data_IF_665194905751
#
_entry.id   IF_665194905751
#
_cell.length_a   1.000
_cell.length_b   1.000
_cell.length_c   1.000
_cell.angle_alpha   90.00
_cell.angle_beta   90.00
_cell.angle_gamma   90.00
#
_symmetry.space_group_name_H-M   'P 1'
#
loop_
_entity.id
_entity.type
_entity.pdbx_description
1 polymer ?
#
# COMPACT_ATOMS: atom_id res chain seq x y z
N UNK A 1 10.42 -4.25 -16.45
CA UNK A 1 11.49 -5.02 -17.34
C UNK A 1 12.78 -4.19 -17.78
N UNK A 2 12.36 -3.61 -18.92
CA UNK A 2 12.86 -2.84 -20.46
C UNK A 2 13.90 -2.26 -19.76
N UNK A 3 13.20 -1.02 -18.44
CA UNK A 3 14.20 -0.07 -17.65
C UNK A 3 15.19 -0.22 -16.89
N UNK A 4 15.21 -1.66 -16.38
CA UNK A 4 15.98 -2.08 -15.13
C UNK A 4 17.15 -2.87 -16.15
N UNK A 5 16.50 -3.62 -16.74
CA UNK A 5 17.67 -4.67 -17.69
C UNK A 5 18.70 -3.21 -18.31
N UNK A 6 18.16 -2.11 -18.90
CA UNK A 6 18.75 -1.54 -19.97
C UNK A 6 19.52 -0.44 -19.34
N UNK A 7 18.60 0.11 -18.35
CA UNK A 7 19.30 1.43 -17.80
C UNK A 7 20.21 1.25 -16.25
N UNK A 8 20.14 0.01 -15.68
CA UNK A 8 20.32 -0.39 -14.72
C UNK A 8 21.25 -1.87 -14.79
N UNK A 9 21.34 -2.03 -15.58
CA UNK A 9 22.03 -3.37 -15.24
C UNK A 9 21.68 -4.24 -14.63
N UNK A 10 20.57 -4.63 -14.48
CA UNK A 10 20.12 -5.92 -13.70
C UNK A 10 19.99 -6.49 -14.59
N UNK A 11 20.35 -7.85 -13.88
CA UNK A 11 19.98 -9.23 -14.25
C UNK A 11 17.99 -9.85 -14.47
N UNK A 12 18.06 -10.33 -15.36
CA UNK A 12 16.70 -10.45 -16.19
C UNK A 12 15.57 -10.68 -14.89
N UNK A 13 16.07 -11.64 -14.30
CA UNK A 13 14.87 -12.17 -12.55
C UNK A 13 14.78 -11.02 -11.43
N UNK A 14 16.31 -10.12 -11.17
CA UNK A 14 15.84 -8.55 -10.34
C UNK A 14 14.99 -8.03 -11.17
N UNK A 15 15.75 -7.57 -12.80
CA UNK A 15 15.06 -6.29 -13.56
C UNK A 15 13.28 -6.94 -13.54
N UNK A 16 12.77 -8.12 -13.78
CA UNK A 16 11.57 -8.31 -13.96
C UNK A 16 11.35 -8.29 -12.22
N UNK A 17 11.31 -8.62 -11.45
CA UNK A 17 10.81 -8.76 -10.00
C UNK A 17 10.55 -7.24 -9.42
N UNK A 18 11.86 -6.23 -9.46
CA UNK A 18 11.89 -4.95 -9.32
C UNK A 18 10.65 -4.08 -10.30
N UNK A 19 10.35 -4.72 -11.29
CA UNK A 19 9.00 -4.09 -12.20
C UNK A 19 7.36 -4.67 -12.08
N UNK A 20 7.76 -5.62 -11.19
CA UNK A 20 6.19 -6.16 -10.50
C UNK A 20 5.37 -5.31 -9.96
N UNK A 21 4.46 -4.86 -9.53
CA UNK A 21 3.60 -3.73 -8.72
C UNK A 21 3.22 -5.36 -7.73
N UNK A 22 4.30 -5.63 -6.94
CA UNK A 22 4.28 -6.19 -5.70
C UNK A 22 3.93 -5.33 -4.40
N UNK A 23 4.00 -6.01 -3.01
CA UNK A 23 4.37 -5.83 -1.84
C UNK A 23 6.00 -6.11 -1.83
N UNK A 24 6.97 -5.71 -1.16
CA UNK A 24 8.46 -5.77 -1.09
C UNK A 24 8.36 -7.21 -0.66
N UNK A 25 7.53 -7.74 0.37
CA UNK A 25 7.96 -9.03 1.28
C UNK A 25 7.79 -9.74 0.21
N UNK A 26 6.70 -9.95 -0.59
CA UNK A 26 6.14 -11.07 -1.66
C UNK A 26 7.25 -11.05 -2.54
N UNK A 27 7.95 -10.39 -3.30
CA UNK A 27 9.37 -10.04 -4.03
C UNK A 27 10.27 -11.00 -3.89
N UNK A 28 10.73 -9.93 -2.77
CA UNK A 28 11.83 -11.20 -1.76
C UNK A 28 11.30 -12.71 -1.67
N UNK A 29 10.63 -13.14 -1.47
CA UNK A 29 10.18 -14.35 -1.31
C UNK A 29 10.44 -15.22 -2.40
N UNK A 30 9.93 -14.69 -3.38
CA UNK A 30 9.94 -14.88 -4.77
C UNK A 30 11.40 -15.08 -5.30
N UNK A 31 11.97 -13.77 -5.26
CA UNK A 31 13.24 -13.53 -5.52
C UNK A 31 13.83 -14.51 -4.79
N UNK A 32 14.06 -15.36 -3.63
CA UNK A 32 14.68 -16.44 -2.94
C UNK A 32 14.94 -16.98 -3.83
N UNK A 33 13.69 -18.15 -4.03
CA UNK A 33 13.22 -19.46 -4.84
C UNK A 33 14.42 -19.20 -6.45
N UNK A 34 14.34 -17.93 -6.92
CA UNK A 34 14.72 -17.89 -7.84
C UNK A 34 15.92 -17.19 -8.46
N UNK A 35 16.96 -17.45 -6.92
CA UNK A 35 18.21 -16.64 -6.64
C UNK A 35 18.01 -15.15 -7.21
N UNK A 36 17.23 -14.20 -7.47
CA UNK A 36 17.38 -12.53 -7.73
C UNK A 36 18.29 -12.06 -6.90
N UNK A 37 19.07 -11.05 -7.04
CA UNK A 37 19.50 -9.79 -6.23
C UNK A 37 18.17 -9.01 -4.75
N UNK A 38 18.16 -10.23 -4.36
CA UNK A 38 16.87 -9.34 -3.20
C UNK A 38 17.35 -7.97 -2.39
N UNK A 39 18.58 -7.53 -2.15
CA UNK A 39 18.85 -6.46 -1.96
C UNK A 39 18.52 -5.34 -3.06
N UNK A 40 19.12 -5.53 -3.93
CA UNK A 40 18.46 -4.75 -5.38
C UNK A 40 16.84 -4.30 -5.97
N UNK A 41 15.86 -5.93 -5.41
CA UNK A 41 14.82 -5.59 -5.61
C UNK A 41 14.22 -4.82 -4.23
N UNK A 42 14.59 -5.20 -2.71
CA UNK A 42 14.02 -4.49 -2.18
C UNK A 42 14.63 -2.86 -1.89
N UNK A 43 15.27 -2.60 -2.52
CA UNK A 43 16.00 -1.35 -2.96
C UNK A 43 14.67 -0.46 -3.07
N UNK A 44 14.36 -0.65 -4.79
CA UNK A 44 13.76 -0.91 -6.07
C UNK A 44 12.23 -0.41 -5.28
N UNK A 45 12.01 -1.40 -4.35
CA UNK A 45 10.40 -1.65 -3.97
C UNK A 45 10.80 -0.59 -2.92
N UNK A 46 11.36 -0.13 -2.14
CA UNK A 46 11.43 0.98 -1.40
C UNK A 46 11.33 2.39 -1.97
N UNK A 47 12.35 2.14 -2.33
CA UNK A 47 12.19 3.64 -3.14
C UNK A 47 10.77 4.15 -4.38
N UNK A 48 10.33 3.09 -4.63
CA UNK A 48 9.04 3.33 -5.32
C UNK A 48 7.73 3.59 -3.73
N UNK A 49 7.91 3.02 -2.92
CA UNK A 49 7.01 3.25 -1.52
C UNK A 49 7.51 4.59 -1.13
N UNK A 50 8.58 5.03 -1.09
CA UNK A 50 9.03 6.31 -0.60
C UNK A 50 8.76 7.61 -1.41
N UNK A 51 8.66 7.26 -2.72
CA UNK A 51 8.24 8.32 -3.80
C UNK A 51 6.88 8.66 -4.11
N UNK A 52 5.72 7.52 -3.48
CA UNK A 52 4.23 7.53 -3.12
C UNK A 52 4.06 8.00 -1.84
N UNK A 53 5.19 7.65 -1.02
CA UNK A 53 4.52 8.59 0.48
C UNK A 53 4.60 9.99 0.45
N UNK A 54 5.79 10.57 -0.44
CA UNK A 54 6.36 11.73 -0.33
C UNK A 54 5.20 12.26 -1.44
N UNK A 55 4.95 11.99 -2.48
CA UNK A 55 4.21 12.81 -3.92
C UNK A 55 2.95 12.43 -3.70
N UNK A 56 1.98 11.13 -3.07
CA UNK A 56 0.70 11.06 -2.70
C UNK A 56 -0.16 11.96 -2.41
N UNK A 57 0.36 12.46 -1.10
CA UNK A 57 0.19 13.69 -0.14
C UNK A 57 -0.29 14.71 -0.67
N UNK A 58 0.86 15.40 -1.58
CA UNK A 58 0.59 16.66 -1.93
C UNK A 58 -0.08 16.60 -2.96
N UNK A 59 0.12 15.85 -3.84
CA UNK A 59 -1.07 15.30 -5.17
C UNK A 59 -2.54 15.43 -5.18
N UNK A 60 -2.96 14.58 -3.95
CA UNK A 60 -4.26 15.21 -2.89
C UNK A 60 -4.50 16.43 -2.65
N UNK A 61 -3.42 17.31 -1.12
CA UNK A 61 -3.56 18.43 -0.90
C UNK A 61 -3.97 19.75 -1.98
N UNK A 62 -3.15 19.99 -3.18
CA UNK A 62 -2.77 20.63 -3.78
C UNK A 62 -3.34 19.84 -5.25
N UNK A 63 -3.23 19.42 -5.95
CA UNK A 63 -4.31 18.98 -7.17
C UNK A 63 -5.46 18.79 -6.72
N UNK A 64 -6.38 18.18 -5.66
CA UNK A 64 -7.75 18.23 -5.42
C UNK A 64 -8.05 18.63 -4.31
N UNK A 65 -7.09 19.72 -3.78
CA UNK A 65 -7.62 20.55 -2.67
C UNK A 65 -8.48 19.84 -1.81
N UNK A 66 -7.81 18.43 -0.87
CA UNK A 66 -8.61 18.10 -0.15
C UNK A 66 -7.68 18.26 1.00
N UNK A 67 -8.20 18.54 2.08
CA UNK A 67 -7.43 18.73 3.26
C UNK A 67 -7.49 17.59 3.93
N UNK A 68 -5.93 16.87 4.19
CA UNK A 68 -5.26 15.87 4.79
C UNK A 68 -4.71 16.32 5.99
N UNK A 69 -5.00 17.35 7.16
CA UNK A 69 -4.16 17.71 8.24
C UNK A 69 -5.41 16.83 9.43
N UNK A 70 -6.12 15.69 8.99
CA UNK A 70 -6.67 14.52 9.80
C UNK A 70 -7.76 14.92 10.69
N UNK A 71 -8.33 16.22 9.75
CA UNK A 71 -9.95 16.72 11.00
C UNK A 71 -11.25 16.51 9.78
N UNK A 72 -11.77 15.79 10.30
CA UNK A 72 -13.54 16.33 10.20
C UNK A 72 -14.40 15.33 9.58
N UNK A 73 -14.15 13.83 9.20
CA UNK A 73 -15.19 13.19 8.46
C UNK A 73 -15.42 11.86 9.64
N UNK A 74 -14.15 10.80 9.51
CA UNK A 74 -14.21 9.86 9.84
C UNK A 74 -13.26 9.78 11.53
N UNK A 75 -12.42 10.13 12.05
CA UNK A 75 -11.55 10.14 13.55
C UNK A 75 -12.46 11.37 14.40
N UNK A 76 -12.01 10.82 15.47
CA UNK A 76 -12.11 11.85 16.21
C UNK A 76 -11.40 11.91 17.61
N UNK A 77 -10.92 13.01 18.39
CA UNK A 77 -9.78 13.13 19.36
C UNK A 77 -9.85 11.81 20.54
N UNK A 78 -8.43 11.57 20.89
CA UNK A 78 -8.56 10.43 22.15
C UNK A 78 -9.45 10.50 23.14
N UNK A 79 -9.49 12.09 23.45
CA UNK A 79 -10.37 12.45 24.80
C UNK A 79 -12.04 11.96 24.53
N UNK A 80 -12.67 12.03 23.29
CA UNK A 80 -13.79 11.73 23.43
C UNK A 80 -14.39 10.51 22.61
N UNK A 81 -13.08 9.58 22.80
CA UNK A 81 -13.07 7.93 21.73
C UNK A 81 -13.56 7.18 23.56
N UNK A 82 -14.36 6.18 23.53
CA UNK A 82 -15.00 5.78 24.11
C UNK A 82 -14.13 4.38 24.09
N UNK A 83 -12.60 4.37 25.34
CA UNK A 83 -11.72 3.49 25.30
C UNK A 83 -12.16 2.15 25.37
N UNK A 84 -13.30 1.55 26.07
CA UNK A 84 -14.07 0.70 25.99
C UNK A 84 -14.38 -0.11 24.58
N UNK A 85 -15.12 0.92 23.86
CA UNK A 85 -15.15 0.26 22.78
C UNK A 85 -14.24 0.17 21.69
N UNK A 86 -13.20 1.00 21.87
CA UNK A 86 -11.89 0.75 20.99
C UNK A 86 -10.96 -0.43 21.48
N UNK A 87 -11.08 -0.85 22.75
CA UNK A 87 -10.62 -2.03 23.40
C UNK A 87 -11.22 -3.09 22.61
N UNK A 88 -12.57 -3.53 22.75
CA UNK A 88 -13.65 -4.31 21.79
C UNK A 88 -12.69 -4.56 20.71
N UNK A 89 -13.07 -3.32 20.03
CA UNK A 89 -12.99 -3.12 18.62
C UNK A 89 -10.88 -3.60 18.10
N UNK A 90 -10.78 -3.26 19.27
CA UNK A 90 -9.01 -3.77 18.77
C UNK A 90 -9.16 -5.19 18.61
N UNK A 91 -9.67 -5.90 19.52
CA UNK A 91 -9.76 -7.40 19.80
C UNK A 91 -10.58 -7.95 19.34
N UNK A 92 -11.89 -7.80 18.40
CA UNK A 92 -12.39 -8.12 17.53
C UNK A 92 -11.86 -8.11 16.17
N UNK A 93 -10.92 -6.73 15.98
CA UNK A 93 -10.01 -6.76 14.43
C UNK A 93 -8.85 -8.11 14.98
N UNK A 94 -7.73 -8.20 16.30
CA UNK A 94 -7.06 -9.39 16.50
C UNK A 94 -7.48 -10.99 16.25
N UNK A 95 -9.14 -11.01 16.50
CA UNK A 95 -9.94 -11.99 16.37
C UNK A 95 -10.21 -12.67 14.40
N UNK A 96 -10.43 -11.23 13.94
CA UNK A 96 -10.60 -11.45 12.99
C UNK A 96 -9.86 -11.21 12.01
N UNK A 97 -8.36 -10.64 12.07
CA UNK A 97 -7.24 -11.30 11.31
C UNK A 97 -6.52 -12.66 11.74
N UNK A 98 -6.74 -13.27 13.35
CA UNK A 98 -6.51 -14.88 13.13
C UNK A 98 -7.02 -15.72 12.48
N UNK A 99 -8.58 -15.61 12.18
CA UNK A 99 -9.63 -16.00 11.89
C UNK A 99 -9.33 -16.13 10.21
N UNK A 100 -9.05 -14.97 10.00
CA UNK A 100 -8.60 -14.58 8.20
C UNK A 100 -6.94 -15.75 8.34
N UNK A 101 -6.17 -15.59 9.13
CA UNK A 101 -4.79 -16.53 8.51
C UNK A 101 -5.32 -17.47 8.95
N UNK A 102 -6.11 -18.26 9.13
CA UNK A 102 -6.67 -19.64 9.75
C UNK A 102 -6.95 -20.24 8.52
N UNK A 103 -7.95 -19.23 7.81
CA UNK A 103 -8.53 -19.79 6.72
C UNK A 103 -7.73 -19.50 5.59
N UNK A 104 -6.35 -19.10 5.64
CA UNK A 104 -5.33 -19.01 4.81
C UNK A 104 -5.91 -17.94 3.06
N UNK A 105 -6.35 -17.08 4.18
CA UNK A 105 -6.65 -15.79 3.19
C UNK A 105 -5.55 -14.57 2.79
N UNK A 106 -5.46 -14.37 1.45
CA UNK A 106 -4.73 -13.03 1.32
C UNK A 106 -4.98 -11.27 2.05
N UNK A 107 -4.19 -11.52 2.27
CA UNK A 107 -3.84 -9.92 2.86
C UNK A 107 -4.97 -10.35 4.31
N UNK A 108 -5.13 -11.56 5.48
CA UNK A 108 -5.70 -11.70 5.90
C UNK A 108 -5.85 -11.03 7.69
N UNK A 109 -4.64 -10.26 7.31
CA UNK A 109 -4.78 -9.14 8.43
C UNK A 109 -5.37 -7.81 8.48
N UNK A 110 -5.79 -7.53 6.91
CA UNK A 110 -6.64 -6.39 7.04
C UNK A 110 -8.07 -7.35 6.61
N UNK A 111 -8.56 -7.91 5.69
CA UNK A 111 -9.84 -8.70 5.61
C UNK A 111 -10.44 -9.29 6.16
N UNK A 112 -9.54 -9.94 7.47
CA UNK A 112 -10.17 -10.31 9.03
C UNK A 112 -10.80 -9.35 9.71
N UNK A 113 -10.30 -8.59 9.88
CA UNK A 113 -10.57 -7.26 10.95
C UNK A 113 -11.51 -6.56 9.96
N UNK A 114 -11.35 -6.24 8.75
CA UNK A 114 -12.96 -5.48 8.10
C UNK A 114 -13.76 -6.27 7.82
N UNK A 115 -14.40 -7.61 7.73
CA UNK A 115 -14.93 -7.96 7.66
C UNK A 115 -15.67 -8.05 8.98
N UNK A 116 -15.08 -8.21 10.47
CA UNK A 116 -15.69 -8.02 11.33
C UNK A 116 -16.16 -7.10 11.84
N UNK A 117 -14.74 -6.14 11.48
CA UNK A 117 -15.87 -4.44 12.06
C UNK A 117 -17.09 -3.81 11.03
N UNK A 118 -17.38 -4.58 9.92
CA UNK A 118 -18.86 -4.62 9.37
C UNK A 118 -19.35 -5.11 10.13
N UNK A 119 -19.21 -6.32 10.41
CA UNK A 119 -20.70 -7.01 11.07
C UNK A 119 -21.22 -6.27 12.06
N UNK A 120 -19.85 -5.98 13.36
CA UNK A 120 -20.20 -5.49 14.62
C UNK A 120 -20.49 -3.63 14.12
N UNK A 121 -20.07 -3.40 13.24
CA UNK A 121 -20.73 -1.87 13.07
C UNK A 121 -21.90 -2.15 11.97
N UNK A 122 -22.36 -2.96 11.61
CA UNK A 122 -23.72 -3.03 10.67
C UNK A 122 -25.08 -3.32 11.94
N UNK A 123 -24.73 -4.20 13.16
CA UNK A 123 -25.68 -4.61 14.43
C UNK A 123 -25.53 -3.69 15.34
N UNK A 124 -25.01 -2.94 15.10
CA UNK A 124 -25.09 -1.07 15.89
C UNK A 124 -24.59 -1.50 17.16
N UNK A 125 -23.23 -2.15 17.52
CA UNK A 125 -22.92 -2.96 18.85
C UNK A 125 -21.67 -1.66 19.01
N UNK A 126 -21.28 -1.03 18.14
CA UNK A 126 -19.99 0.12 18.38
C UNK A 126 -20.28 0.72 17.15
N UNK A 127 -20.17 2.03 17.91
CA UNK A 127 -20.35 3.46 17.37
C UNK A 127 -18.91 4.19 17.42
N UNK A 128 -18.12 3.88 18.22
CA UNK A 128 -16.74 4.58 18.25
C UNK A 128 -15.81 4.43 16.80
N UNK A 129 -15.68 6.02 16.74
CA UNK A 129 -14.81 6.11 15.58
C UNK A 129 -13.15 6.18 16.18
N UNK A 130 -12.53 5.81 15.38
CA UNK A 130 -11.07 6.01 15.32
C UNK A 130 -10.44 7.15 15.95
N UNK A 131 -9.38 7.01 16.79
CA UNK A 131 -8.94 8.40 17.22
C UNK A 131 -7.75 8.79 16.59
N UNK A 132 -7.92 9.58 16.53
CA UNK A 132 -6.78 10.47 15.27
C UNK A 132 -5.40 10.96 15.99
N UNK A 133 -5.44 10.54 16.88
CA UNK A 133 -3.87 10.36 17.68
C UNK A 133 -3.07 8.95 17.22
N UNK A 134 -4.60 8.01 17.21
CA UNK A 134 -3.81 6.42 16.68
C UNK A 134 -3.47 6.40 15.14
N UNK A 135 -4.09 7.25 14.52
CA UNK A 135 -3.75 7.36 13.17
C UNK A 135 -2.48 8.18 12.82
N UNK A 136 -2.24 9.48 13.05
CA UNK A 136 -0.89 10.07 13.57
C UNK A 136 0.39 9.05 13.62
N UNK A 137 0.24 7.89 15.15
CA UNK A 137 1.51 7.26 15.41
C UNK A 137 2.03 6.15 14.45
N UNK A 138 0.52 5.26 13.94
CA UNK A 138 1.09 4.59 12.74
C UNK A 138 1.57 5.39 11.55
N UNK A 139 0.95 6.15 11.42
CA UNK A 139 1.96 6.77 10.57
C UNK A 139 3.62 6.84 10.32
N UNK A 140 3.70 7.89 11.96
CA UNK A 140 4.99 8.01 12.33
C UNK A 140 5.70 6.23 12.23
N UNK A 141 5.00 4.82 12.36
CA UNK A 141 5.44 3.48 11.97
C UNK A 141 5.99 3.07 11.09
N UNK A 142 4.97 3.96 10.06
CA UNK A 142 5.76 3.22 8.43
C UNK A 142 6.26 4.24 8.17
N UNK A 143 6.50 5.16 8.63
CA UNK A 143 7.30 6.43 7.90
C UNK A 143 8.81 5.81 8.41
N UNK A 144 8.69 4.84 9.73
CA UNK A 144 9.91 4.24 10.63
C UNK A 144 10.62 3.62 10.01
N UNK A 145 9.23 2.44 9.22
CA UNK A 145 9.70 1.26 8.70
C UNK A 145 10.42 1.60 7.18
N UNK A 146 9.39 2.16 6.52
CA UNK A 146 10.50 2.61 5.09
C UNK A 146 11.44 3.33 5.24
N UNK A 147 12.18 4.08 6.50
CA UNK A 147 12.94 4.55 6.52
C UNK A 147 14.45 3.16 7.16
N UNK A 148 13.92 2.29 7.93
CA UNK A 148 14.55 1.39 8.41
C UNK A 148 15.26 0.76 6.78
N UNK A 149 14.68 0.64 5.69
CA UNK A 149 14.41 -0.01 4.64
C UNK A 149 15.79 -0.04 4.13
N UNK A 150 16.36 1.15 4.69
CA UNK A 150 17.78 1.85 3.96
C UNK A 150 18.93 1.86 4.69
N UNK A 151 18.26 1.00 6.13
CA UNK A 151 19.72 0.74 7.24
C UNK A 151 20.45 -0.24 6.85
N UNK A 152 22.11 0.46 6.95
CA UNK A 152 23.14 -0.44 6.41
C UNK A 152 23.62 0.10 4.91
N UNK A 153 23.00 0.96 4.23
CA UNK A 153 23.35 1.09 2.66
C UNK A 153 23.86 2.64 2.64
N UNK A 154 25.00 2.69 2.08
CA UNK A 154 25.84 3.71 1.98
C UNK A 154 24.50 5.28 1.46
N UNK A 155 25.05 6.55 2.25
CA UNK A 155 24.30 7.28 1.48
C UNK A 155 24.33 7.57 0.30
N UNK A 156 25.28 7.51 -0.51
CA UNK A 156 25.66 7.88 -1.90
C UNK A 156 24.65 6.59 -2.82
N UNK A 157 24.64 5.08 -2.12
CA UNK A 157 24.06 4.38 -2.62
C UNK A 157 22.48 4.36 -2.87
N UNK A 158 21.90 4.97 -2.01
CA UNK A 158 20.49 5.87 -1.34
C UNK A 158 20.06 6.45 -2.74
N UNK A 159 20.90 7.78 -2.62
CA UNK A 159 20.39 8.70 -3.78
C UNK A 159 20.68 8.16 -4.91
N UNK A 160 21.77 7.03 -5.30
CA UNK A 160 21.97 6.43 -6.60
C UNK A 160 20.59 5.81 -7.19
N UNK A 161 20.26 5.24 -5.89
CA UNK A 161 19.35 4.35 -6.10
C UNK A 161 17.77 4.94 -6.65
N UNK A 162 17.32 5.92 -5.48
CA UNK A 162 16.52 7.36 -5.78
C UNK A 162 16.40 7.13 -7.07
N UNK A 163 17.78 8.11 -7.28
CA UNK A 163 17.94 8.88 -9.09
C UNK A 163 17.39 7.52 -9.93
N UNK A 164 17.87 6.59 -9.88
CA UNK A 164 18.63 5.27 -10.84
C UNK A 164 16.50 5.09 -11.10
N UNK A 165 15.74 4.61 -9.89
CA UNK A 165 14.47 4.40 -9.91
C UNK A 165 13.34 5.44 -10.05
N UNK A 166 13.45 6.85 -10.11
CA UNK A 166 12.81 7.77 -10.29
C UNK A 166 12.26 7.64 -11.66
N UNK A 167 13.28 7.48 -12.82
CA UNK A 167 12.29 7.19 -14.46
C UNK A 167 11.47 6.04 -14.48
N UNK A 168 11.30 4.62 -13.93
CA UNK A 168 10.66 3.92 -13.85
C UNK A 168 9.36 4.20 -12.75
N UNK A 169 9.21 4.92 -11.41
CA UNK A 169 8.39 5.47 -11.18
C UNK A 169 7.69 6.67 -12.05
N UNK A 170 8.01 7.74 -12.52
CA UNK A 170 7.71 8.39 -13.74
C UNK A 170 6.51 7.32 -14.33
N UNK A 171 7.47 6.53 -15.19
CA UNK A 171 6.42 5.65 -16.20
C UNK A 171 5.67 5.16 -15.73
N UNK A 172 5.15 4.43 -14.45
CA UNK A 172 4.52 3.66 -13.58
C UNK A 172 3.56 4.74 -13.11
N UNK A 173 3.87 5.74 -12.99
CA UNK A 173 2.46 6.84 -12.89
C UNK A 173 2.00 7.71 -14.03
N UNK A 174 2.42 7.74 -14.91
CA UNK A 174 2.17 7.83 -16.52
C UNK A 174 1.47 6.80 -16.92
N UNK A 175 1.52 5.47 -16.53
CA UNK A 175 0.48 4.49 -16.84
C UNK A 175 -0.62 4.25 -16.19
N UNK A 176 -0.24 4.61 -14.49
CA UNK A 176 -1.55 4.56 -13.86
C UNK A 176 -2.30 5.90 -14.14
N UNK A 177 -1.67 6.87 -14.23
CA UNK A 177 -3.00 8.25 -14.88
C UNK A 177 -3.47 7.97 -16.22
N UNK A 178 -3.17 7.06 -17.21
CA UNK A 178 -3.80 6.80 -18.12
C UNK A 178 -4.75 5.61 -18.00
N UNK A 179 -4.45 4.78 -16.98
CA UNK A 179 -5.85 3.93 -16.28
C UNK A 179 -6.88 4.37 -15.18
N UNK A 180 -6.52 5.28 -14.45
CA UNK A 180 -7.16 6.25 -13.23
C UNK A 180 -8.25 7.41 -14.64
N UNK A 181 -7.88 7.89 -15.41
CA UNK A 181 -8.75 8.91 -16.53
C UNK A 181 -9.75 7.55 -16.86
N UNK A 182 -9.03 6.27 -17.74
CA UNK A 182 -9.92 5.32 -18.45
C UNK A 182 -11.30 4.68 -17.29
N UNK A 183 -11.03 4.50 -15.93
CA UNK A 183 -11.75 4.46 -14.87
C UNK A 183 -12.60 5.33 -14.41
N UNK A 184 -12.12 6.65 -14.58
CA UNK A 184 -13.37 7.37 -13.94
C UNK A 184 -13.96 7.81 -14.94
N UNK A 185 -14.20 7.68 -16.57
CA UNK A 185 -14.89 7.47 -17.84
C UNK A 185 -15.87 6.75 -17.86
N UNK A 186 -15.60 5.44 -17.47
CA UNK A 186 -16.38 3.82 -17.53
C UNK A 186 -16.59 3.85 -15.64
N UNK A 187 -16.83 4.74 -15.21
CA UNK A 187 -17.19 4.04 -13.43
C UNK A 187 -17.14 5.40 -12.99
N UNK A 188 -18.68 5.01 -12.06
CA UNK A 188 -19.08 6.24 -11.62
C UNK A 188 -18.78 6.22 -9.76
N UNK A 189 -17.58 5.92 -9.96
CA UNK A 189 -16.84 5.80 -8.31
C UNK A 189 -15.73 7.58 -8.03
N UNK A 190 -15.59 8.06 -7.29
CA UNK A 190 -14.79 9.32 -6.84
C UNK A 190 -13.71 9.04 -7.31
N UNK A 191 -12.86 10.08 -7.76
CA UNK A 191 -11.98 10.16 -7.97
C UNK A 191 -10.55 10.03 -7.20
N UNK A 192 -10.94 10.36 -6.11
CA UNK A 192 -10.22 9.65 -5.04
C UNK A 192 -9.77 8.52 -4.68
N UNK A 193 -11.11 7.92 -4.77
CA UNK A 193 -10.89 6.34 -4.68
C UNK A 193 -10.75 5.63 -5.89
N UNK A 194 -10.52 6.02 -6.78
CA UNK A 194 -9.71 5.61 -8.53
C UNK A 194 -7.96 6.06 -8.50
N UNK A 195 -7.73 7.28 -7.82
CA UNK A 195 -6.44 7.32 -7.67
C UNK A 195 -5.57 6.62 -6.79
N UNK A 196 -6.09 6.51 -5.57
CA UNK A 196 -5.88 5.35 -4.30
C UNK A 196 -6.00 3.77 -5.12
N UNK A 197 -6.92 3.50 -5.38
CA UNK A 197 -6.73 2.27 -6.05
C UNK A 197 -5.71 2.18 -7.20
N UNK A 198 -5.62 2.74 -7.87
CA UNK A 198 -4.69 2.62 -8.84
C UNK A 198 -3.52 3.13 -8.82
N UNK A 199 -3.27 3.44 -7.65
CA UNK A 199 -2.02 3.62 -7.53
C UNK A 199 -1.20 2.97 -7.16
N UNK A 200 0.29 2.97 -7.54
CA UNK A 200 1.31 1.80 -7.89
C UNK A 200 2.01 1.80 -6.33
N UNK A 201 1.14 1.83 -5.47
CA UNK A 201 2.00 1.70 -4.01
C UNK A 201 1.64 0.69 -2.77
N UNK A 202 1.73 0.64 -1.75
CA UNK A 202 2.13 -0.03 -0.73
C UNK A 202 0.28 -0.69 -0.52
N UNK A 203 -0.49 -1.55 0.08
CA UNK A 203 -1.44 -1.75 -0.01
C UNK A 203 -1.85 -1.00 1.71
N UNK A 204 -0.75 -1.26 2.43
CA UNK A 204 -0.98 -0.39 3.39
C UNK A 204 -0.95 1.10 4.35
N UNK A 205 -0.20 1.35 3.26
CA UNK A 205 -0.18 2.95 3.24
C UNK A 205 -1.21 3.52 2.38
N UNK A 206 -1.60 3.11 1.18
CA UNK A 206 -2.21 3.55 0.75
C UNK A 206 -4.09 3.81 1.48
N UNK A 207 -4.23 2.46 1.87
CA UNK A 207 -5.45 2.60 3.07
C UNK A 207 -5.22 3.38 3.92
N UNK A 208 -4.09 3.78 4.74
CA UNK A 208 -3.82 4.72 5.90
C UNK A 208 -4.39 6.29 4.98
N UNK A 209 -3.71 5.99 3.71
CA UNK A 209 -4.10 7.97 2.79
C UNK A 209 -5.84 7.74 2.50
N UNK A 210 -6.36 6.71 2.35
CA UNK A 210 -8.17 6.66 2.18
C UNK A 210 -8.83 6.63 2.94
N UNK A 211 -8.13 6.45 4.78
CA UNK A 211 -8.57 6.75 5.74
C UNK A 211 -8.73 8.30 5.96
N UNK A 212 -7.75 8.83 5.74
CA UNK A 212 -7.89 10.16 6.34
C UNK A 212 -8.33 11.19 5.38
N UNK A 213 -8.42 10.93 3.95
CA UNK A 213 -9.22 11.58 2.91
C UNK A 213 -10.62 10.80 2.46
N UNK A 214 -11.04 10.07 3.69
CA UNK A 214 -12.62 9.91 3.43
C UNK A 214 -12.99 8.59 2.24
N UNK A 215 -12.20 8.60 1.34
CA UNK A 215 -12.08 7.36 0.44
C UNK A 215 -12.83 6.14 0.46
N UNK A 216 -13.05 5.56 -0.42
CA UNK A 216 -14.01 4.04 -0.70
C UNK A 216 -13.07 2.88 0.02
N UNK A 217 -12.51 2.17 1.25
CA UNK A 217 -11.70 1.87 1.43
C UNK A 217 -12.13 0.44 1.04
N UNK A 218 -13.03 -0.03 1.06
CA UNK A 218 -13.70 -1.34 0.62
C UNK A 218 -13.30 -1.64 -1.24
N UNK A 219 -13.43 -0.37 -1.87
CA UNK A 219 -13.27 -0.75 -2.99
C UNK A 219 -11.37 -0.21 -3.13
N UNK A 220 -10.62 0.16 -2.75
CA UNK A 220 -9.56 0.39 -2.86
C UNK A 220 -8.65 -1.32 -2.92
N UNK A 221 -9.16 -1.80 -1.37
CA UNK A 221 -8.83 -3.18 -0.81
C UNK A 221 -9.11 -3.82 -1.75
N UNK A 222 -10.37 -4.10 -2.37
CA UNK A 222 -10.77 -4.97 -3.59
C UNK A 222 -9.92 -4.94 -4.32
N UNK A 223 -9.45 -3.47 -5.42
CA UNK A 223 -8.61 -3.56 -6.09
C UNK A 223 -6.80 -3.90 -5.76
N UNK A 224 -6.44 -4.04 -4.54
CA UNK A 224 -5.12 -4.69 -4.06
C UNK A 224 -5.35 -5.49 -3.96
N UNK A 225 -5.83 -6.35 -3.71
CA UNK A 225 -6.24 -7.94 -3.45
C UNK A 225 -6.41 -8.56 -4.82
N UNK A 226 -6.87 -7.78 -5.54
CA UNK A 226 -6.55 -8.57 -6.76
C UNK A 226 -5.85 -8.13 -7.44
N UNK A 227 -5.18 -7.30 -7.20
CA UNK A 227 -3.56 -7.05 -8.09
C UNK A 227 -2.42 -8.10 -7.22
N UNK A 228 -2.23 -8.47 -6.13
CA UNK A 228 -1.74 -9.32 -5.43
C UNK A 228 -1.88 -10.22 -5.57
N UNK A 229 -2.99 -10.96 -5.95
CA UNK A 229 -4.00 -12.54 -6.36
C UNK A 229 -3.30 -13.00 -7.71
N UNK A 230 -3.33 -11.84 -8.82
CA UNK A 230 -2.73 -12.00 -9.82
C UNK A 230 -1.23 -11.89 -10.01
N UNK A 231 -0.50 -10.92 -9.09
CA UNK A 231 1.05 -10.86 -9.32
C UNK A 231 1.77 -12.56 -8.47
N UNK A 232 1.18 -12.58 -7.64
CA UNK A 232 1.27 -13.81 -6.73
C UNK A 232 0.99 -15.63 -7.49
N UNK A 233 0.13 -15.49 -8.00
CA UNK A 233 -0.02 -16.16 -9.09
C UNK A 233 0.41 -16.20 -10.20
N UNK A 234 1.11 -15.57 -10.62
CA UNK A 234 1.47 -15.10 -12.36
C UNK A 234 2.72 -14.78 -12.48
N UNK A 235 3.25 -13.90 -11.28
CA UNK A 235 5.15 -13.98 -11.38
C UNK A 235 5.69 -15.05 -11.01
N UNK A 236 5.28 -16.00 -10.33
CA UNK A 236 6.17 -16.74 -10.03
C UNK A 236 6.39 -17.74 -11.60
N UNK A 237 5.33 -18.02 -12.45
CA UNK A 237 4.99 -18.81 -13.38
C UNK A 237 5.61 -18.09 -14.44
N UNK A 238 5.91 -16.79 -14.67
CA UNK A 238 6.24 -15.77 -15.48
C UNK A 238 8.29 -16.74 -14.98
N UNK A 239 8.18 -15.79 -14.01
CA UNK A 239 9.47 -15.77 -13.72
C UNK A 239 10.38 -16.74 -13.85
N UNK A 240 9.99 -17.98 -13.42
CA UNK A 240 10.39 -19.50 -14.27
C UNK A 240 10.81 -19.67 -15.54
N UNK A 241 10.14 -19.24 -16.33
CA UNK A 241 10.58 -19.16 -17.75
C UNK A 241 11.76 -18.88 -18.36
N UNK A 242 12.28 -17.21 -17.32
CA UNK A 242 13.42 -16.56 -17.45
C UNK A 242 14.32 -17.02 -16.94
#
# INVERSE_FOLDING_TARGET
MYYYHRFLDFDKRTAFLSSMPGGVIEMVIIGEQIKANISKITLVQSSRLFFIVITLPFVIQYIFHIDISGNQIITVPLVDTNLKELFYLSCVGAIGAFIAKKLNISAAYLIGPMILSILIHSNGLIHTKIPDELIKFVQVIFGTIIGFTFKGVDYKTILQTLIATFGHFIILALISILFISLAYYLFDFSIISILLAFSPGGQAEINLIAILVAANIPYITIHHIMRLFIVMNIAPIIARRI
#
